data_IF_914616632687
#
_entry.id   IF_914616632687
#
_cell.length_a   1.000
_cell.length_b   1.000
_cell.length_c   1.000
_cell.angle_alpha   90.00
_cell.angle_beta   90.00
_cell.angle_gamma   90.00
#
_symmetry.space_group_name_H-M   'P 1'
#
loop_
_entity.id
_entity.type
_entity.pdbx_description
1 polymer ?
#
# COMPACT_ATOMS: atom_id res chain seq x y z
N UNK A 1 -40.01 -4.15 21.44
CA UNK A 1 -39.01 -3.83 19.77
C UNK A 1 -38.37 -5.02 19.12
N UNK A 2 -38.97 -5.73 18.91
CA UNK A 2 -39.06 -6.88 17.76
C UNK A 2 -37.48 -7.31 17.49
N UNK A 3 -37.21 -8.42 18.14
CA UNK A 3 -37.29 -9.75 17.95
C UNK A 3 -37.39 -10.01 15.94
N UNK A 4 -35.88 -10.81 15.63
CA UNK A 4 -36.47 -12.45 15.49
C UNK A 4 -35.08 -12.95 15.17
N UNK A 5 -35.18 -14.26 15.11
CA UNK A 5 -34.04 -15.36 14.90
C UNK A 5 -34.30 -15.90 13.53
N UNK A 6 -33.95 -16.04 11.97
CA UNK A 6 -34.53 -17.22 10.90
C UNK A 6 -32.74 -17.04 10.44
N UNK A 7 -32.11 -18.28 9.98
CA UNK A 7 -32.47 -19.52 9.99
C UNK A 7 -33.01 -19.57 8.60
N UNK A 8 -32.28 -19.45 6.90
CA UNK A 8 -32.62 -20.17 6.08
C UNK A 8 -31.28 -20.46 5.22
N UNK A 9 -31.20 -21.83 6.04
CA UNK A 9 -31.35 -22.76 5.04
C UNK A 9 -30.71 -22.37 3.25
N UNK A 10 -30.33 -23.15 3.02
CA UNK A 10 -29.94 -23.61 1.44
C UNK A 10 -31.25 -23.38 0.38
N UNK A 11 -30.62 -22.59 -0.42
CA UNK A 11 -31.75 -22.47 -1.65
C UNK A 11 -30.25 -23.08 -2.83
N UNK A 12 -29.93 -23.85 -3.27
CA UNK A 12 -28.97 -24.19 -4.40
C UNK A 12 -29.89 -24.18 -5.78
N UNK A 13 -30.11 -23.31 -5.93
CA UNK A 13 -30.39 -22.94 -7.46
C UNK A 13 -29.82 -23.41 -8.30
N UNK A 14 -29.79 -24.55 -9.02
CA UNK A 14 -29.33 -24.93 -10.60
C UNK A 14 -29.88 -23.79 -11.63
N UNK A 15 -29.04 -22.97 -11.43
CA UNK A 15 -29.60 -21.76 -13.24
C UNK A 15 -27.95 -22.00 -13.66
N UNK A 16 -28.16 -22.22 -14.54
CA UNK A 16 -27.11 -22.17 -15.97
C UNK A 16 -26.76 -20.72 -15.88
N UNK A 17 -24.97 -21.05 -16.19
CA UNK A 17 -24.40 -19.88 -17.27
C UNK A 17 -23.91 -18.59 -15.90
N UNK A 18 -23.93 -18.57 -15.20
CA UNK A 18 -22.96 -17.71 -14.42
C UNK A 18 -21.49 -17.74 -13.75
N UNK A 19 -20.54 -17.87 -14.51
CA UNK A 19 -19.21 -17.92 -14.22
C UNK A 19 -19.18 -15.84 -13.75
N UNK A 20 -19.34 -16.33 -12.41
CA UNK A 20 -18.91 -15.03 -11.67
C UNK A 20 -17.16 -15.11 -11.71
N UNK A 21 -16.93 -14.98 -12.52
CA UNK A 21 -15.54 -14.59 -12.62
C UNK A 21 -14.90 -14.00 -11.59
N UNK A 22 -15.17 -14.28 -10.10
CA UNK A 22 -14.10 -13.83 -9.15
C UNK A 22 -12.66 -14.38 -9.24
N UNK A 23 -11.81 -13.42 -10.72
CA UNK A 23 -10.94 -13.99 -11.29
C UNK A 23 -10.31 -12.38 -11.61
N UNK A 24 -10.98 -11.14 -11.64
CA UNK A 24 -10.00 -9.80 -11.32
C UNK A 24 -10.47 -9.12 -11.41
N UNK A 25 -10.39 -8.70 -9.57
CA UNK A 25 -9.92 -7.65 -9.09
C UNK A 25 -8.55 -6.98 -8.85
N UNK A 26 -8.23 -7.63 -9.67
CA UNK A 26 -6.73 -7.52 -9.96
C UNK A 26 -5.91 -6.87 -11.07
N UNK A 27 -6.10 -5.46 -11.76
CA UNK A 27 -5.81 -5.01 -12.49
C UNK A 27 -4.61 -3.98 -12.59
N UNK A 28 -4.01 -3.59 -13.31
CA UNK A 28 -2.65 -2.76 -12.96
C UNK A 28 -2.97 -1.38 -11.58
N UNK A 29 -1.96 -1.29 -10.94
CA UNK A 29 -2.21 -0.40 -9.68
C UNK A 29 -0.87 0.58 -9.70
N UNK A 30 -1.55 1.47 -9.06
CA UNK A 30 -0.49 2.66 -8.72
C UNK A 30 -0.27 2.82 -7.45
N UNK A 31 1.26 2.27 -6.69
CA UNK A 31 0.99 2.58 -5.40
C UNK A 31 1.23 4.18 -4.79
N UNK A 32 1.04 4.38 -3.65
CA UNK A 32 0.92 5.86 -3.18
C UNK A 32 1.71 5.49 -1.91
N UNK A 33 3.11 6.22 -1.73
CA UNK A 33 3.87 5.95 -0.98
C UNK A 33 4.02 7.25 -0.10
N UNK A 34 3.89 7.20 1.59
CA UNK A 34 3.64 8.99 1.92
C UNK A 34 4.82 8.93 2.67
N UNK A 35 5.83 10.00 2.20
CA UNK A 35 6.45 10.75 3.65
C UNK A 35 5.74 11.68 4.02
N UNK A 36 5.25 11.64 5.25
CA UNK A 36 4.90 12.67 6.59
C UNK A 36 5.57 12.92 7.02
N UNK A 37 5.88 13.98 7.90
CA UNK A 37 6.23 14.49 9.17
C UNK A 37 7.87 14.50 9.05
N UNK A 38 8.56 14.57 10.15
CA UNK A 38 9.92 14.94 10.91
C UNK A 38 10.35 13.17 9.86
N UNK A 39 11.41 13.45 8.91
CA UNK A 39 12.48 12.36 8.47
C UNK A 39 13.69 11.96 9.37
N UNK A 40 13.40 10.65 9.96
CA UNK A 40 14.45 10.66 10.67
C UNK A 40 14.99 9.06 10.18
N UNK A 41 16.18 9.36 11.04
CA UNK A 41 17.14 7.82 10.42
C UNK A 41 16.15 6.95 11.53
N UNK A 42 15.71 5.76 10.89
CA UNK A 42 15.58 4.43 11.57
C UNK A 42 13.61 4.10 11.45
N UNK A 43 13.26 3.34 12.48
CA UNK A 43 12.02 2.96 12.10
C UNK A 43 11.31 4.16 12.90
N UNK A 44 10.15 4.22 12.16
CA UNK A 44 9.06 5.08 12.93
C UNK A 44 8.81 4.64 14.09
N UNK A 45 7.89 5.67 15.21
CA UNK A 45 7.97 5.10 16.54
C UNK A 45 6.63 3.90 16.70
N UNK A 46 5.45 4.17 15.95
CA UNK A 46 4.23 3.86 15.82
C UNK A 46 3.82 3.98 14.40
N UNK A 47 2.90 2.67 14.08
CA UNK A 47 2.01 3.40 12.80
C UNK A 47 1.20 4.40 12.80
N UNK A 48 1.24 5.07 14.30
CA UNK A 48 0.14 6.05 14.46
C UNK A 48 1.41 7.28 14.66
N UNK A 49 2.35 7.06 14.41
CA UNK A 49 3.72 8.27 14.99
C UNK A 49 3.56 8.95 12.89
N UNK A 50 3.04 10.58 13.57
CA UNK A 50 3.08 11.61 12.44
C UNK A 50 4.71 11.82 11.88
N UNK A 51 5.55 10.76 12.74
CA UNK A 51 7.36 11.04 11.99
C UNK A 51 7.32 9.84 10.57
N UNK A 52 7.93 9.96 9.70
CA UNK A 52 7.75 9.00 8.43
C UNK A 52 9.15 8.81 8.51
N UNK A 53 9.46 7.43 9.32
CA UNK A 53 11.08 7.10 9.57
C UNK A 53 11.51 6.43 8.44
N UNK A 54 12.88 6.90 7.69
CA UNK A 54 13.07 6.75 6.15
C UNK A 54 12.98 4.99 5.84
N UNK A 55 13.41 3.85 6.82
CA UNK A 55 13.20 2.74 7.12
C UNK A 55 11.46 1.78 6.57
N UNK A 56 10.47 3.20 6.96
CA UNK A 56 9.81 2.73 6.24
C UNK A 56 9.52 2.67 4.70
N UNK A 57 9.21 4.13 4.34
CA UNK A 57 9.33 4.30 2.98
C UNK A 57 10.62 4.02 1.73
N UNK A 58 11.00 3.23 2.24
CA UNK A 58 12.41 2.18 1.64
C UNK A 58 11.80 0.99 1.53
N UNK A 59 11.02 0.59 2.47
CA UNK A 59 10.34 -0.91 2.18
C UNK A 59 9.07 -0.59 1.68
N UNK A 60 8.16 0.15 1.34
CA UNK A 60 7.35 0.82 1.03
C UNK A 60 7.77 0.83 -0.83
N UNK A 61 8.66 1.03 -1.09
CA UNK A 61 9.36 1.57 -2.24
C UNK A 61 9.90 0.49 -2.97
N UNK A 62 10.67 -0.67 -2.29
CA UNK A 62 10.88 -1.95 -2.32
C UNK A 62 9.71 -2.79 -2.71
N UNK A 63 8.59 -3.18 -1.93
CA UNK A 63 7.24 -3.69 -2.03
C UNK A 63 6.88 -3.26 -3.22
N UNK A 64 6.71 -1.95 -3.44
CA UNK A 64 6.28 -1.20 -4.61
C UNK A 64 6.82 -2.02 -6.18
N UNK A 65 8.25 -1.46 -5.98
CA UNK A 65 8.77 -2.64 -7.12
C UNK A 65 8.89 -3.69 -7.24
N UNK A 66 8.67 -4.88 -6.42
CA UNK A 66 8.67 -5.79 -6.40
C UNK A 66 7.82 -6.57 -6.51
N UNK A 67 6.36 -5.66 -6.41
CA UNK A 67 4.95 -6.00 -7.55
C UNK A 67 4.80 -6.11 -8.65
N UNK A 68 4.66 -7.02 -9.55
CA UNK A 68 4.49 -6.59 -10.82
C UNK A 68 2.73 -5.89 -11.30
N UNK A 69 1.89 -5.87 -10.70
CA UNK A 69 0.80 -5.38 -10.79
C UNK A 69 1.42 -3.99 -10.29
N UNK A 70 1.90 -3.31 -9.71
CA UNK A 70 2.09 -1.94 -9.89
C UNK A 70 3.07 -1.70 -10.72
N UNK A 71 2.55 -0.59 -11.89
CA UNK A 71 2.74 0.13 -12.86
C UNK A 71 3.53 1.80 -12.94
N UNK A 72 3.36 1.99 -11.55
CA UNK A 72 3.49 3.48 -11.04
C UNK A 72 3.67 3.94 -9.87
N UNK A 73 4.32 4.62 -9.29
CA UNK A 73 4.73 4.86 -7.72
C UNK A 73 4.29 6.66 -7.84
N UNK A 74 3.08 6.68 -6.97
CA UNK A 74 3.70 8.24 -6.14
C UNK A 74 3.67 8.49 -4.97
N UNK A 75 4.77 9.26 -4.98
CA UNK A 75 5.05 9.76 -3.51
C UNK A 75 4.63 11.24 -3.29
N UNK A 76 4.13 10.92 -1.94
CA UNK A 76 3.25 12.01 -1.33
C UNK A 76 4.52 12.37 -0.36
N UNK A 77 4.72 13.73 -0.71
CA UNK A 77 5.78 14.45 0.25
C UNK A 77 5.12 15.19 0.99
N UNK A 78 5.08 15.78 2.46
CA UNK A 78 4.38 16.47 3.24
C UNK A 78 5.23 16.31 4.62
N UNK A 79 6.72 16.67 4.65
CA UNK A 79 7.94 16.71 5.60
C UNK A 79 8.24 18.45 5.96
N UNK A 80 8.39 18.48 6.98
CA UNK A 80 9.44 19.74 7.25
C UNK A 80 11.07 19.63 7.09
N UNK A 81 11.07 18.15 6.76
CA UNK A 81 13.10 18.13 6.47
C UNK A 81 12.81 16.42 7.66
N UNK A 82 14.06 16.90 7.96
CA UNK A 82 14.80 16.03 9.25
C UNK A 82 16.52 15.88 8.74
N UNK A 83 16.47 14.75 8.86
CA UNK A 83 17.90 13.64 8.78
C UNK A 83 17.95 13.85 7.32
N UNK A 84 19.08 14.55 6.58
CA UNK A 84 19.60 14.36 5.38
C UNK A 84 20.12 13.22 5.16
N UNK A 85 20.87 11.72 5.89
CA UNK A 85 21.34 10.38 5.40
C UNK A 85 19.84 9.72 5.16
N UNK A 86 18.84 10.16 6.09
CA UNK A 86 17.50 9.45 6.07
C UNK A 86 17.03 9.83 4.71
N UNK A 87 17.08 10.82 4.21
CA UNK A 87 16.38 11.85 3.14
C UNK A 87 17.33 11.03 2.12
N UNK A 88 18.35 10.85 2.06
CA UNK A 88 19.63 10.63 0.55
C UNK A 88 19.10 8.95 0.89
N UNK A 89 19.00 8.08 1.72
CA UNK A 89 18.57 6.52 2.05
C UNK A 89 17.02 6.59 0.90
N UNK A 90 16.01 7.53 1.27
CA UNK A 90 14.90 7.08 0.85
C UNK A 90 14.92 7.67 -0.99
N UNK A 91 16.09 8.87 -1.64
CA UNK A 91 16.10 9.34 -2.79
C UNK A 91 17.20 7.90 -3.27
N UNK A 92 17.45 7.26 -3.20
CA UNK A 92 18.59 5.96 -3.86
C UNK A 92 17.52 5.33 -3.90
N UNK A 93 16.37 4.66 -2.58
CA UNK A 93 15.30 4.02 -2.93
C UNK A 93 14.25 4.00 -4.73
N UNK A 94 14.07 5.41 -4.03
CA UNK A 94 13.76 5.69 -5.33
C UNK A 94 14.14 5.82 -6.33
N UNK A 95 15.72 6.25 -6.95
CA UNK A 95 16.19 5.75 -8.08
C UNK A 95 16.50 4.35 -8.23
N UNK A 96 16.03 3.66 -7.20
CA UNK A 96 16.24 2.10 -7.48
C UNK A 96 14.92 1.70 -8.04
N UNK A 97 13.92 2.11 -7.36
CA UNK A 97 12.43 1.94 -8.24
C UNK A 97 12.43 2.53 -9.89
N UNK A 98 12.89 3.57 -10.02
CA UNK A 98 12.55 4.05 -11.45
C UNK A 98 13.32 3.33 -12.60
N UNK A 99 14.87 3.09 -11.97
CA UNK A 99 15.29 2.19 -13.09
C UNK A 99 14.72 0.54 -13.24
N UNK A 100 14.07 0.22 -12.34
CA UNK A 100 12.86 -1.04 -12.75
C UNK A 100 12.02 -1.31 -13.63
N UNK A 101 11.92 -0.07 -14.24
CA UNK A 101 10.50 0.64 -15.10
C UNK A 101 9.16 0.42 -14.30
#
# INVERSE_FOLDING_TARGET
MSSWRMLVMAGMFLGTAGVVASLAWGGPRVAVVRVDGVITEGRAPSAWSEGSGAARSVRELAAARENPRVKAVVVRLNSPGGSAAAAQEIAREMESVRAAG
#
